data_IF_952541410270
#
_entry.id   IF_952541410270
#
_cell.length_a   1.000
_cell.length_b   1.000
_cell.length_c   1.000
_cell.angle_alpha   90.00
_cell.angle_beta   90.00
_cell.angle_gamma   90.00
#
_symmetry.space_group_name_H-M   'P 1'
#
loop_
_entity.id
_entity.type
_entity.pdbx_description
1 polymer ?
#
# COMPACT_ATOMS: atom_id res chain seq x y z
N UNK A 1 12.53 -1.79 10.93
CA UNK A 1 11.55 -0.85 11.10
C UNK A 1 10.31 -1.15 10.58
N UNK A 2 9.76 -1.45 9.41
CA UNK A 2 9.16 -2.40 8.42
C UNK A 2 7.94 -2.76 9.65
N UNK A 3 8.24 -4.19 9.84
CA UNK A 3 7.96 -4.51 10.64
C UNK A 3 6.92 -4.16 12.12
N UNK A 4 8.00 -3.50 12.62
CA UNK A 4 7.59 -2.62 13.99
C UNK A 4 6.33 -1.93 13.67
N UNK A 5 6.61 -0.95 12.57
CA UNK A 5 5.99 0.13 12.19
C UNK A 5 4.51 -1.18 11.48
N UNK A 6 4.23 -2.20 11.12
CA UNK A 6 3.35 -3.05 10.45
C UNK A 6 2.63 -3.61 11.84
N UNK A 7 3.38 -3.54 13.00
CA UNK A 7 2.91 -4.49 13.97
C UNK A 7 1.92 -3.57 15.05
N UNK A 8 2.60 -2.15 14.76
CA UNK A 8 1.90 -1.42 15.52
C UNK A 8 0.33 -0.43 15.48
N UNK A 9 0.59 -0.68 13.49
CA UNK A 9 -0.79 -0.23 13.15
C UNK A 9 -1.98 -1.14 12.65
N UNK A 10 -1.57 -2.56 12.50
CA UNK A 10 -2.16 -4.07 11.46
C UNK A 10 -2.60 -5.05 12.49
N UNK A 11 -1.91 -5.11 13.58
CA UNK A 11 -1.26 -6.00 15.35
C UNK A 11 -3.03 -5.98 15.70
N UNK A 12 -3.76 -7.29 15.86
CA UNK A 12 -4.69 -6.80 16.61
C UNK A 12 -4.40 -6.91 17.80
N UNK A 13 -5.55 -6.30 18.84
CA UNK A 13 -5.34 -5.91 20.29
C UNK A 13 -5.42 -7.37 21.16
N UNK A 14 -5.97 -8.63 20.81
CA UNK A 14 -6.31 -9.72 20.83
C UNK A 14 -4.81 -10.36 20.47
N UNK A 15 -4.10 -10.44 19.59
CA UNK A 15 -2.93 -10.63 19.30
C UNK A 15 -1.86 -10.39 19.89
N UNK A 16 -2.10 -9.08 21.16
CA UNK A 16 -0.87 -8.79 21.74
C UNK A 16 -0.29 -7.35 21.22
N UNK A 17 -1.12 -6.31 20.26
CA UNK A 17 -0.70 -5.18 20.01
C UNK A 17 -0.95 -3.99 21.07
N UNK A 18 0.31 -3.85 22.07
CA UNK A 18 0.67 -3.04 22.87
C UNK A 18 0.06 -1.17 22.60
N UNK A 19 0.25 -0.91 21.60
CA UNK A 19 -0.65 0.55 21.01
C UNK A 19 -1.66 0.86 20.91
N UNK A 20 -2.61 -0.06 21.32
CA UNK A 20 -3.75 0.02 21.22
C UNK A 20 -4.15 0.12 22.95
N UNK A 21 -4.51 1.53 23.39
CA UNK A 21 -5.25 1.66 24.43
C UNK A 21 -6.74 1.47 24.79
N UNK A 22 -7.08 1.99 23.68
CA UNK A 22 -9.21 2.20 23.59
C UNK A 22 -9.16 1.52 22.18
N UNK A 23 -10.02 0.85 21.99
CA UNK A 23 -9.94 0.06 20.83
C UNK A 23 -11.61 0.63 20.18
N UNK A 24 -12.39 1.17 19.47
CA UNK A 24 -13.11 1.47 19.34
C UNK A 24 -13.55 0.29 18.20
N UNK A 25 -14.24 -0.84 18.25
CA UNK A 25 -14.80 -1.79 17.66
C UNK A 25 -16.12 -1.24 17.06
N UNK A 26 -16.38 -1.48 15.32
CA UNK A 26 -17.36 -1.41 14.64
C UNK A 26 -18.12 -3.06 14.53
N UNK A 27 -19.51 -2.83 14.44
CA UNK A 27 -19.79 -4.14 14.28
C UNK A 27 -19.55 -5.06 12.67
N UNK A 28 -18.97 -4.15 12.16
CA UNK A 28 -19.08 -4.05 11.06
C UNK A 28 -17.60 -3.78 9.75
N UNK A 29 -16.60 -4.40 10.69
CA UNK A 29 -15.00 -4.09 10.67
C UNK A 29 -14.74 -4.51 9.03
N UNK A 30 -15.70 -5.61 8.38
CA UNK A 30 -15.14 -6.11 6.91
C UNK A 30 -15.92 -5.06 6.05
N UNK A 31 -16.79 -3.65 6.50
CA UNK A 31 -16.83 -3.09 5.74
C UNK A 31 -15.97 -1.77 5.52
N UNK A 32 -15.12 -1.55 6.17
CA UNK A 32 -13.77 -0.78 6.50
C UNK A 32 -12.87 -1.64 5.11
N UNK A 33 -12.59 -2.93 5.55
CA UNK A 33 -11.95 -3.82 4.60
C UNK A 33 -12.25 -3.79 2.93
N UNK A 34 -13.49 -3.85 2.78
CA UNK A 34 -14.32 -3.84 1.75
C UNK A 34 -14.01 -2.41 0.90
N UNK A 35 -14.02 -1.43 1.62
CA UNK A 35 -13.97 0.01 0.89
C UNK A 35 -12.76 0.21 0.53
N UNK A 36 -11.39 -0.20 1.66
CA UNK A 36 -9.83 -0.24 0.86
C UNK A 36 -9.23 -1.18 0.44
N UNK A 37 -10.42 -2.43 0.04
CA UNK A 37 -9.76 -3.21 -0.53
C UNK A 37 -10.23 -2.96 -2.55
N UNK A 38 -8.81 -3.48 -3.56
CA UNK A 38 -8.92 -3.41 -4.82
C UNK A 38 -10.36 -4.02 -5.30
N UNK A 39 -11.28 -4.07 -6.47
CA UNK A 39 -12.13 -4.67 -6.95
C UNK A 39 -11.23 -6.18 -7.37
N UNK A 40 -10.23 -6.24 -7.42
CA UNK A 40 -9.76 -7.71 -7.61
C UNK A 40 -9.66 -8.67 -6.33
N UNK A 41 -9.71 -7.71 -5.70
CA UNK A 41 -9.63 -8.41 -4.21
C UNK A 41 -11.21 -8.44 -3.30
N UNK A 42 -11.96 -8.01 -4.12
CA UNK A 42 -12.87 -8.20 -3.60
C UNK A 42 -14.12 -6.93 -3.23
N UNK A 43 -13.16 -5.83 -3.22
CA UNK A 43 -13.14 -4.67 -2.89
C UNK A 43 -13.82 -3.78 -3.12
N UNK A 44 -14.58 -2.68 -3.30
CA UNK A 44 -14.87 -1.83 -4.02
C UNK A 44 -14.44 -0.13 -3.96
N UNK A 45 -12.92 -0.14 -3.70
CA UNK A 45 -11.75 0.76 -3.96
C UNK A 45 -12.45 2.21 -3.55
N UNK A 46 -12.77 2.68 -2.58
CA UNK A 46 -13.44 3.72 -2.16
C UNK A 46 -13.08 4.33 -1.54
N UNK A 47 -11.79 3.97 -0.31
CA UNK A 47 -11.58 4.73 0.45
C UNK A 47 -10.12 5.23 0.17
N UNK A 48 -9.90 6.05 -0.48
CA UNK A 48 -8.33 6.71 -1.29
C UNK A 48 -7.59 7.17 -0.31
N UNK A 49 -6.48 7.80 -0.69
CA UNK A 49 -5.59 8.58 -0.22
C UNK A 49 -5.51 9.74 -0.80
N UNK A 50 -4.92 11.07 -0.27
CA UNK A 50 -4.69 12.28 -1.23
C UNK A 50 -3.30 12.35 -1.94
N UNK A 51 -3.09 12.96 -2.60
CA UNK A 51 -1.37 12.95 -3.17
C UNK A 51 -0.57 14.01 -2.05
N UNK A 52 -1.35 14.92 -1.39
CA UNK A 52 -0.65 15.31 -0.28
C UNK A 52 -0.21 14.64 0.46
N UNK A 53 -0.59 13.38 1.11
CA UNK A 53 -0.83 12.36 1.80
C UNK A 53 0.46 11.84 1.43
N UNK A 54 0.35 10.94 0.35
CA UNK A 54 1.38 10.51 -0.58
C UNK A 54 2.78 11.06 -0.46
N UNK A 55 2.84 12.15 -0.97
CA UNK A 55 4.15 13.52 -0.99
C UNK A 55 4.85 13.70 0.23
N UNK A 56 3.87 13.70 1.68
CA UNK A 56 4.50 13.66 2.84
C UNK A 56 5.08 12.55 3.83
N UNK A 57 4.92 11.24 2.86
CA UNK A 57 6.22 10.45 3.60
C UNK A 57 7.89 10.60 2.84
N UNK A 58 8.25 10.52 3.57
CA UNK A 58 9.95 10.69 3.11
C UNK A 58 10.34 9.99 2.50
N UNK A 59 11.61 9.89 1.73
CA UNK A 59 12.65 8.79 1.05
C UNK A 59 12.98 8.39 2.40
N UNK A 60 13.95 6.83 1.76
CA UNK A 60 14.36 6.02 2.33
C UNK A 60 15.68 6.70 3.32
N UNK A 61 16.18 7.90 2.36
CA UNK A 61 17.29 8.23 2.87
C UNK A 61 16.63 9.30 4.22
N UNK A 62 15.59 9.32 4.24
CA UNK A 62 14.63 9.93 5.39
C UNK A 62 14.73 11.93 5.16
N UNK A 63 15.13 12.06 3.86
CA UNK A 63 15.03 13.21 3.31
C UNK A 63 13.61 13.56 2.85
N UNK A 64 12.63 15.02 2.61
CA UNK A 64 11.32 14.81 2.13
C UNK A 64 11.44 14.64 1.11
N UNK A 65 10.83 14.15 0.15
CA UNK A 65 10.51 14.14 -1.55
C UNK A 65 10.26 15.58 -2.23
N UNK A 66 9.22 16.09 -1.31
CA UNK A 66 9.23 17.67 -2.25
C UNK A 66 9.21 18.29 -0.86
N UNK A 67 9.33 19.72 -1.62
CA UNK A 67 9.54 20.81 -0.28
C UNK A 67 8.63 21.84 -0.03
N UNK A 68 7.25 21.92 -1.30
CA UNK A 68 6.04 22.36 -1.09
C UNK A 68 6.06 22.61 -2.36
N UNK A 69 5.15 23.51 -3.21
CA UNK A 69 4.55 23.43 -4.47
C UNK A 69 4.69 24.90 -4.93
N UNK A 70 4.71 25.04 -6.15
CA UNK A 70 5.01 26.13 -6.75
C UNK A 70 3.43 26.90 -6.79
N UNK A 71 3.32 28.10 -7.69
CA UNK A 71 2.18 28.96 -7.69
C UNK A 71 1.26 28.02 -8.66
N UNK A 72 2.11 27.18 -9.87
CA UNK A 72 0.82 26.52 -10.75
C UNK A 72 0.44 25.11 -10.30
N UNK A 73 0.85 24.88 -8.91
CA UNK A 73 0.09 23.87 -8.31
C UNK A 73 1.34 22.52 -8.14
N UNK A 74 2.43 22.65 -9.43
CA UNK A 74 3.38 21.25 -9.34
C UNK A 74 4.50 21.22 -8.21
N UNK A 75 4.71 19.69 -7.83
CA UNK A 75 5.66 19.94 -6.56
C UNK A 75 7.12 20.30 -6.97
N UNK A 76 7.67 21.25 -5.86
CA UNK A 76 9.37 21.28 -6.00
C UNK A 76 9.65 19.83 -5.41
N UNK A 77 10.23 19.36 -6.46
CA UNK A 77 11.31 18.56 -6.03
C UNK A 77 12.72 18.62 -5.09
N UNK A 78 12.71 18.12 -4.19
CA UNK A 78 14.20 18.23 -3.25
C UNK A 78 15.33 17.74 -4.49
N UNK A 79 16.10 18.39 -4.58
CA UNK A 79 17.35 17.67 -5.97
C UNK A 79 18.04 16.25 -4.80
N UNK A 80 17.73 16.67 -3.62
CA UNK A 80 19.11 15.66 -2.74
C UNK A 80 18.39 14.52 -2.13
N UNK A 81 16.97 14.10 -2.06
CA UNK A 81 16.02 13.11 -2.00
C UNK A 81 16.11 12.18 -2.58
N UNK A 82 16.78 12.10 -4.23
CA UNK A 82 16.57 11.26 -4.97
C UNK A 82 15.19 10.54 -5.85
N UNK A 83 14.45 11.37 -5.32
CA UNK A 83 12.82 11.31 -5.58
C UNK A 83 12.93 12.25 -6.71
N UNK A 84 11.78 11.18 -7.91
CA UNK A 84 11.14 11.69 -9.12
C UNK A 84 9.89 11.38 -9.39
N UNK A 85 9.04 11.95 -10.52
CA UNK A 85 8.23 11.62 -10.83
C UNK A 85 8.18 11.38 -12.00
N UNK A 86 8.89 10.61 -12.78
CA UNK A 86 9.14 10.24 -14.06
C UNK A 86 9.78 9.12 -14.46
N UNK A 87 9.04 8.02 -15.28
CA UNK A 87 9.79 6.94 -15.35
C UNK A 87 9.32 5.80 -14.17
N UNK A 88 10.25 4.70 -14.96
CA UNK A 88 9.78 3.44 -14.25
C UNK A 88 11.41 2.88 -13.45
N UNK A 89 11.10 2.18 -12.45
CA UNK A 89 12.28 1.63 -12.01
C UNK A 89 12.79 0.77 -12.85
N UNK A 90 14.30 0.38 -12.85
CA UNK A 90 14.96 -1.12 -13.89
C UNK A 90 15.45 -2.07 -12.74
N UNK A 91 15.21 -1.84 -11.71
CA UNK A 91 15.30 -2.61 -10.74
C UNK A 91 14.78 -3.24 -9.74
N UNK A 92 14.43 -4.47 -9.13
CA UNK A 92 13.65 -4.79 -7.70
C UNK A 92 14.13 -3.64 -6.35
N UNK A 93 13.52 -3.38 -6.20
CA UNK A 93 13.77 -3.25 -4.81
C UNK A 93 13.64 -3.98 -3.13
N UNK A 94 14.30 -4.32 -2.45
CA UNK A 94 14.24 -5.18 -1.84
C UNK A 94 14.66 -4.50 0.08
N UNK A 95 13.90 -5.38 0.91
CA UNK A 95 13.98 -4.90 2.33
C UNK A 95 14.48 -6.43 2.52
N UNK A 96 15.92 -6.63 3.04
CA UNK A 96 16.42 -7.99 3.86
C UNK A 96 15.68 -8.11 4.95
N UNK A 97 14.59 -7.06 5.94
CA UNK A 97 14.48 -7.54 6.80
C UNK A 97 13.56 -8.88 6.73
N UNK A 98 13.52 -9.82 6.79
CA UNK A 98 13.13 -11.47 6.84
C UNK A 98 11.78 -11.52 6.44
N UNK A 99 10.90 -10.53 6.55
CA UNK A 99 9.41 -10.54 6.82
C UNK A 99 8.43 -9.59 5.96
N UNK A 100 8.95 -9.28 4.94
CA UNK A 100 7.87 -8.41 3.87
C UNK A 100 6.37 -8.43 3.65
N UNK A 101 6.48 -10.07 3.19
CA UNK A 101 5.15 -10.52 2.80
C UNK A 101 5.12 -11.84 3.47
N UNK A 102 6.23 -12.70 3.92
CA UNK A 102 6.07 -13.69 3.79
C UNK A 102 5.60 -14.51 4.48
N UNK A 103 4.82 -13.85 6.26
CA UNK A 103 4.55 -14.04 7.03
C UNK A 103 2.52 -13.93 7.47
N UNK A 104 2.20 -12.88 6.40
CA UNK A 104 0.74 -12.50 6.98
C UNK A 104 -0.31 -13.46 5.70
N UNK A 105 0.09 -14.59 5.76
CA UNK A 105 -0.95 -15.40 4.60
C UNK A 105 -0.84 -15.57 3.43
N UNK A 106 0.66 -15.69 2.80
CA UNK A 106 0.97 -15.80 1.50
C UNK A 106 0.97 -17.14 1.41
N UNK A 107 0.04 -17.71 0.61
CA UNK A 107 0.44 -19.34 0.36
C UNK A 107 1.94 -19.66 0.26
N UNK A 108 2.49 -20.29 0.10
CA UNK A 108 3.59 -21.06 -0.13
C UNK A 108 3.70 -21.29 -1.33
N UNK A 109 4.64 -19.95 -2.23
CA UNK A 109 5.46 -20.15 -3.37
C UNK A 109 5.06 -18.86 -4.14
N UNK A 110 4.00 -17.82 -3.11
CA UNK A 110 4.01 -16.21 -3.10
C UNK A 110 4.90 -15.41 -2.49
N UNK A 111 5.95 -16.16 -1.97
CA UNK A 111 7.12 -15.16 -1.62
C UNK A 111 7.64 -14.56 -2.98
N UNK A 112 7.44 -13.36 -1.86
CA UNK A 112 8.25 -11.75 -3.33
C UNK A 112 9.50 -11.76 -2.71
N UNK A 113 10.41 -12.96 -2.40
CA UNK A 113 11.82 -12.49 -1.89
C UNK A 113 12.05 -11.54 -1.56
N UNK A 114 11.26 -11.04 -0.15
CA UNK A 114 11.29 -9.92 0.01
C UNK A 114 11.52 -7.77 -0.55
N UNK A 115 10.99 -8.42 -2.27
CA UNK A 115 10.81 -7.28 -2.93
C UNK A 115 9.56 -6.56 -2.54
N UNK A 116 9.83 -5.42 -2.13
CA UNK A 116 8.85 -3.64 -1.40
C UNK A 116 8.60 -3.12 -2.93
N UNK A 117 9.12 -3.09 -4.12
CA UNK A 117 8.86 -2.64 -5.17
C UNK A 117 9.57 -3.46 -6.42
N UNK A 118 8.90 -3.66 -7.14
CA UNK A 118 9.01 -4.32 -8.26
C UNK A 118 10.13 -3.29 -9.60
N UNK A 119 10.74 -4.48 -10.80
CA UNK A 119 10.98 -4.07 -11.39
C UNK A 119 10.09 -3.72 -12.67
N UNK A 120 9.93 -1.92 -12.87
CA UNK A 120 8.95 -1.50 -13.40
C UNK A 120 7.66 -0.84 -12.86
N UNK A 121 8.14 -0.95 -11.69
CA UNK A 121 7.49 -0.04 -10.96
C UNK A 121 7.42 1.78 -10.95
N UNK A 122 6.49 2.44 -11.30
CA UNK A 122 6.52 3.90 -11.33
C UNK A 122 7.82 4.55 -10.28
N UNK A 123 8.42 5.33 -10.92
CA UNK A 123 10.04 6.04 -9.78
C UNK A 123 9.10 6.67 -8.77
N UNK A 124 8.01 7.51 -8.71
CA UNK A 124 7.55 7.98 -7.48
C UNK A 124 7.33 7.15 -6.37
N UNK A 125 7.26 5.67 -6.06
CA UNK A 125 6.73 4.74 -5.60
C UNK A 125 7.91 4.55 -5.14
N UNK A 126 9.16 4.16 -5.66
CA UNK A 126 10.75 3.80 -5.28
C UNK A 126 10.93 4.34 -4.26
N UNK A 127 12.12 3.61 -3.28
CA UNK A 127 12.76 4.05 -2.31
C UNK A 127 12.11 4.80 -1.44
N UNK A 128 10.76 4.69 -1.37
CA UNK A 128 10.11 5.51 -0.08
C UNK A 128 10.34 4.97 1.27
N UNK A 129 10.16 5.89 2.51
CA UNK A 129 10.41 4.82 3.90
C UNK A 129 9.26 3.93 3.57
N UNK A 130 9.49 3.18 5.33
CA UNK A 130 8.48 2.00 5.17
C UNK A 130 7.18 2.33 5.68
N UNK A 131 6.68 3.17 6.04
CA UNK A 131 5.44 4.00 6.24
C UNK A 131 4.80 4.03 5.51
N UNK A 132 5.18 4.32 4.12
CA UNK A 132 4.29 4.34 3.13
C UNK A 132 4.03 3.16 2.37
N UNK A 133 5.05 2.31 2.16
CA UNK A 133 4.12 0.96 1.53
C UNK A 133 3.20 0.33 2.79
N UNK A 134 3.45 0.52 4.17
CA UNK A 134 2.46 0.01 5.26
C UNK A 134 0.85 0.98 4.82
N UNK A 135 0.92 1.97 4.72
CA UNK A 135 -0.16 3.23 4.68
C UNK A 135 -0.90 3.53 3.32
N UNK A 136 -0.14 3.33 1.75
CA UNK A 136 -0.91 3.27 0.73
C UNK A 136 -0.41 2.23 0.35
N UNK A 137 -1.74 2.05 -0.66
CA UNK A 137 -1.83 0.72 -1.89
C UNK A 137 -2.11 1.65 -3.21
N UNK A 138 -0.60 1.77 -3.98
CA UNK A 138 -0.67 2.29 -4.96
C UNK A 138 -0.79 1.48 -5.99
N UNK A 139 -0.60 1.91 -7.61
CA UNK A 139 -0.50 0.88 -8.79
C UNK A 139 0.69 -0.18 -8.68
N UNK A 140 0.65 -1.34 -9.23
CA UNK A 140 1.56 -2.31 -9.07
C UNK A 140 2.06 -2.50 -8.16
N UNK A 141 1.60 -2.39 -6.92
CA UNK A 141 2.06 -2.98 -5.53
C UNK A 141 1.31 -4.32 -5.22
N UNK A 142 2.15 -5.12 -4.53
CA UNK A 142 1.73 -6.69 -4.02
C UNK A 142 0.61 -6.16 -3.20
N UNK A 143 0.11 -6.72 -3.21
CA UNK A 143 -1.13 -7.01 -1.82
C UNK A 143 -1.13 -8.09 -1.52
N UNK A 144 -1.33 -8.13 -0.05
CA UNK A 144 -0.75 -9.27 0.83
C UNK A 144 -2.21 -9.74 1.06
N UNK A 145 -3.20 -9.31 1.22
CA UNK A 145 -5.07 -9.85 1.42
C UNK A 145 -4.93 -11.01 0.46
N UNK A 146 -5.43 -12.18 1.03
CA UNK A 146 -6.00 -13.38 0.77
C UNK A 146 -6.93 -12.78 -0.68
N UNK A 147 -6.60 -13.33 -2.03
CA UNK A 147 -7.83 -12.68 -3.26
C UNK A 147 -8.82 -14.35 -2.91
N UNK A 148 -9.67 -13.86 -3.15
CA UNK A 148 -11.54 -14.75 -3.61
C UNK A 148 -10.63 -16.05 -4.42
N UNK A 149 -9.86 -16.00 -5.09
CA UNK A 149 -9.81 -16.81 -5.97
C UNK A 149 -8.81 -17.55 -5.75
N UNK A 150 -8.37 -17.45 -4.28
CA UNK A 150 -6.66 -18.55 -4.13
C UNK A 150 -5.59 -18.16 -4.72
N UNK A 151 -5.72 -17.32 -6.41
CA UNK A 151 -5.05 -17.52 -6.92
C UNK A 151 -3.73 -16.40 -7.40
N UNK A 152 -2.42 -16.96 -7.26
CA UNK A 152 -1.38 -16.22 -7.02
C UNK A 152 -0.96 -14.75 -6.20
N UNK A 153 0.05 -14.55 -6.66
CA UNK A 153 0.89 -13.42 -6.58
C UNK A 153 0.35 -12.19 -7.03
N UNK A 154 -0.71 -11.26 -6.38
CA UNK A 154 -1.70 -10.01 -6.64
C UNK A 154 -0.78 -8.65 -6.81
N UNK A 155 -0.51 -7.79 -8.04
CA UNK A 155 -0.67 -6.72 -7.64
C UNK A 155 -1.18 -5.99 -8.36
N UNK A 156 -1.71 -4.92 -7.76
CA UNK A 156 -2.27 -4.00 -8.53
C UNK A 156 -2.96 -3.21 -9.16
N UNK A 157 -3.93 -3.34 -10.22
CA UNK A 157 -4.02 -2.92 -11.34
C UNK A 157 -5.13 -1.58 -11.59
N UNK A 158 -4.73 -0.08 -10.93
CA UNK A 158 -5.40 0.82 -11.26
C UNK A 158 -5.28 2.12 -12.04
N UNK A 159 -4.62 1.55 -13.41
CA UNK A 159 -4.68 1.88 -14.11
C UNK A 159 -5.75 2.09 -15.39
N UNK A 160 -6.21 3.18 -15.95
CA UNK A 160 -7.39 3.05 -17.25
C UNK A 160 -7.32 1.66 -17.86
N UNK A 161 -8.28 0.43 -18.06
CA UNK A 161 -8.31 -0.52 -18.42
C UNK A 161 -8.17 -1.99 -17.58
N UNK A 162 -7.22 -1.12 -16.38
CA UNK A 162 -6.55 -2.32 -15.07
C UNK A 162 -7.64 -3.01 -15.00
N UNK A 163 -7.43 -4.20 -14.15
CA UNK A 163 -8.58 -5.23 -13.39
C UNK A 163 -9.21 -4.16 -12.05
N UNK A 164 -8.33 -3.07 -11.50
CA UNK A 164 -8.58 -2.28 -10.39
C UNK A 164 -8.71 -0.64 -10.73
N UNK A 165 -8.61 -0.68 -12.25
CA UNK A 165 -8.75 0.81 -12.58
C UNK A 165 -10.62 1.05 -13.50
N UNK A 166 -10.25 2.37 -13.53
CA UNK A 166 -11.19 2.48 -14.18
C UNK A 166 -11.72 2.48 -15.87
N UNK A 167 -12.78 2.43 -16.07
CA UNK A 167 -14.06 3.22 -15.94
C UNK A 167 -14.60 1.88 -15.31
N UNK A 168 -14.74 2.43 -14.12
CA UNK A 168 -15.86 1.36 -12.92
C UNK A 168 -16.00 1.93 -11.46
N UNK A 169 -17.44 2.06 -11.20
CA UNK A 169 -17.84 2.10 -9.68
C UNK A 169 -16.63 1.68 -8.86
N UNK A 170 -16.15 0.50 -8.77
CA UNK A 170 -15.60 0.18 -7.65
C UNK A 170 -13.70 0.54 -8.45
N UNK A 171 -13.55 1.80 -8.80
CA UNK A 171 -12.10 1.62 -8.83
C UNK A 171 -11.75 2.96 -8.18
N UNK A 172 -10.58 3.08 -7.67
CA UNK A 172 -9.99 4.17 -6.69
C UNK A 172 -9.97 5.54 -7.83
N UNK A 173 -10.69 6.32 -6.69
CA UNK A 173 -11.05 7.83 -7.95
C UNK A 173 -9.28 8.20 -7.64
N UNK A 174 -9.14 8.31 -6.21
CA UNK A 174 -7.52 9.11 -6.62
C UNK A 174 -6.35 8.53 -6.78
N UNK A 175 -6.73 7.04 -7.41
CA UNK A 175 -5.55 6.28 -8.12
C UNK A 175 -4.76 5.97 -7.04
N UNK A 176 -5.34 5.93 -5.50
CA UNK A 176 -4.58 5.17 -4.40
C UNK A 176 -5.55 4.95 -3.48
N UNK A 177 -5.21 3.42 -2.72
CA UNK A 177 -6.52 3.14 -1.62
C UNK A 177 -5.71 3.07 -0.16
N UNK A 178 -6.59 3.51 0.94
CA UNK A 178 -5.64 3.25 1.96
C UNK A 178 -5.15 1.56 2.78
N UNK A 179 -4.38 1.45 2.81
CA UNK A 179 -3.92 0.48 3.45
C UNK A 179 -3.57 0.37 4.99
N UNK A 180 -3.25 0.94 5.17
CA UNK A 180 -2.89 1.39 6.46
C UNK A 180 -4.50 0.88 7.27
N UNK A 181 -4.33 -0.21 8.65
CA UNK A 181 -5.74 -0.59 9.31
C UNK A 181 -6.23 -1.63 8.44
N UNK A 182 -6.18 -1.97 7.57
CA UNK A 182 -6.39 -3.17 6.37
C UNK A 182 -6.32 -4.28 7.15
N UNK A 183 -6.91 -5.40 7.33
CA UNK A 183 -6.55 -7.00 8.04
C UNK A 183 -6.28 -7.35 7.00
N UNK A 184 -4.82 -7.57 7.00
CA UNK A 184 -3.94 -8.67 5.98
C UNK A 184 -4.29 -10.45 5.87
N UNK A 185 -4.90 -10.69 7.37
CA UNK A 185 -5.69 -11.96 6.82
C UNK A 185 -7.40 -11.64 6.17
N UNK A 186 -7.98 -10.47 5.73
CA UNK A 186 -9.28 -10.40 5.51
C UNK A 186 -9.41 -10.99 4.40
N UNK A 187 -10.71 -11.20 3.70
CA UNK A 187 -11.00 -11.81 2.77
C UNK A 187 -12.32 -10.90 2.78
N UNK A 188 -12.26 -9.78 1.94
CA UNK A 188 -12.81 -8.04 1.73
C UNK A 188 -14.29 -9.14 0.93
N UNK A 189 -14.52 -10.59 0.41
CA UNK A 189 -15.62 -10.88 0.20
C UNK A 189 -16.91 -11.44 0.91
N UNK A 190 -16.04 -12.31 2.21
CA UNK A 190 -16.54 -12.35 2.95
C UNK A 190 -17.41 -12.07 4.19
N UNK A 191 -17.80 -10.92 3.97
CA UNK A 191 -18.11 -10.04 4.92
C UNK A 191 -19.79 -9.73 4.94
#
# INVERSE_FOLDING_TARGET
PYMSYMNAVLMRWDQGNHEVIFPKTYDSGAYFDRQCNPRSMGGAGAIGVTQNLVDAFFMSNGLVPITGYGANGQPIINPASGYTETGYSTADYKDDTKYFYAEQGAVEGQKTNHVITTKGTYNMYCNREPRFYISVLYNEQYHWGKDKHKSSNKYTDFFSGGQDGGPSHDAPTAGYLVRKMVDPSAIPSDG
#
